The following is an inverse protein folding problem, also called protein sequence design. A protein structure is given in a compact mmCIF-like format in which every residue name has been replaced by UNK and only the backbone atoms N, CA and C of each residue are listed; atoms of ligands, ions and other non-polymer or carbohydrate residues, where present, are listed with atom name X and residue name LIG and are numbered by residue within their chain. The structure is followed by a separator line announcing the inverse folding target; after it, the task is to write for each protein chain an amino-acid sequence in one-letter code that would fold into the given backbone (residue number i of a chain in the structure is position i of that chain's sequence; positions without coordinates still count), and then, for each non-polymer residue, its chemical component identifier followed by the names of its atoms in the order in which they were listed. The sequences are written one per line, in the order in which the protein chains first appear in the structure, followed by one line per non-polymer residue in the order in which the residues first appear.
data_IF_089893517560
#
_entry.id   IF_089893517560
#
_cell.length_a   1.000
_cell.length_b   1.000
_cell.length_c   1.000
_cell.angle_alpha   90.00
_cell.angle_beta   90.00
_cell.angle_gamma   90.00
#
_symmetry.space_group_name_H-M   'P 1'
#
loop_
_entity.id
_entity.type
_entity.pdbx_description
1 polymer ?
#
# COMPACT_ATOMS: atom_id res chain seq x y z
N UNK A 1 11.15 2.94 3.00
CA UNK A 1 10.29 3.64 3.86
C UNK A 1 9.68 3.87 5.37
N UNK A 2 10.99 3.81 6.15
CA UNK A 2 11.35 3.44 7.23
C UNK A 2 11.43 4.83 8.26
N UNK A 3 11.49 6.01 7.59
CA UNK A 3 11.47 6.91 8.02
C UNK A 3 10.19 7.88 7.82
N UNK A 4 9.24 8.06 8.83
CA UNK A 4 7.91 8.78 8.98
C UNK A 4 8.01 10.30 8.07
N UNK A 5 7.11 10.59 7.44
CA UNK A 5 6.80 11.42 6.29
C UNK A 5 6.72 12.88 6.96
N UNK A 6 6.55 13.23 7.88
CA UNK A 6 6.63 14.08 8.92
C UNK A 6 8.77 14.76 9.21
N UNK A 7 9.25 13.62 9.61
CA UNK A 7 10.71 13.40 10.21
C UNK A 7 10.80 13.16 11.19
N UNK A 8 12.01 12.81 12.13
CA UNK A 8 12.05 12.57 13.69
C UNK A 8 11.96 14.09 14.34
N UNK A 9 11.69 13.81 15.37
CA UNK A 9 11.55 15.44 16.50
C UNK A 9 12.69 15.96 15.69
N UNK A 10 14.09 15.41 16.40
CA UNK A 10 15.24 16.24 16.28
C UNK A 10 15.56 16.42 15.05
N UNK A 11 15.63 16.01 13.86
CA UNK A 11 15.78 16.34 12.36
C UNK A 11 15.24 17.93 12.26
N UNK A 12 13.61 17.72 12.71
CA UNK A 12 12.53 18.63 12.47
C UNK A 12 13.14 20.11 13.24
N UNK A 13 14.00 19.76 14.67
CA UNK A 13 14.24 21.18 15.43
C UNK A 13 15.84 21.41 15.09
N UNK A 14 16.16 20.63 14.09
CA UNK A 14 17.69 20.63 13.79
C UNK A 14 17.66 21.64 11.97
N UNK A 15 16.21 21.62 11.73
CA UNK A 15 16.05 22.04 10.46
C UNK A 15 16.53 23.47 10.08
N UNK A 16 17.41 24.13 9.18
CA UNK A 16 17.21 25.43 8.41
C UNK A 16 16.91 25.46 7.50
N UNK A 17 16.95 27.15 7.11
CA UNK A 17 16.78 27.89 6.25
C UNK A 17 17.73 27.75 4.68
N UNK A 18 18.28 27.12 5.08
CA UNK A 18 19.35 26.60 4.07
C UNK A 18 19.44 25.21 3.56
N UNK A 19 18.80 24.41 4.65
CA UNK A 19 18.22 23.31 3.92
C UNK A 19 17.37 22.68 3.16
N UNK A 20 16.11 23.54 3.54
CA UNK A 20 14.89 24.21 3.10
C UNK A 20 15.31 24.15 1.52
N UNK A 21 15.85 25.54 1.18
CA UNK A 21 16.43 26.33 0.11
C UNK A 21 17.31 24.85 -1.09
N UNK A 22 18.36 24.17 -0.12
CA UNK A 22 19.03 23.23 -0.92
C UNK A 22 18.12 22.03 -1.03
N UNK A 23 17.57 21.42 -0.35
CA UNK A 23 16.06 20.50 -0.56
C UNK A 23 15.36 21.05 -2.32
N UNK A 24 14.60 22.56 -2.30
CA UNK A 24 13.75 23.15 -3.46
C UNK A 24 15.16 22.54 -4.61
N UNK A 25 15.97 23.34 -4.39
CA UNK A 25 16.89 23.50 -5.42
C UNK A 25 17.22 22.05 -6.18
N UNK A 26 17.14 20.86 -5.29
CA UNK A 26 17.65 19.46 -5.92
C UNK A 26 16.17 19.09 -6.23
N UNK A 27 15.34 19.06 -5.88
CA UNK A 27 13.75 18.15 -6.19
C UNK A 27 12.91 18.52 -6.80
N UNK A 28 12.94 20.23 -6.86
CA UNK A 28 11.87 20.93 -7.50
C UNK A 28 12.80 21.15 -9.17
N UNK A 29 12.33 20.92 -9.73
CA UNK A 29 12.35 21.18 -11.13
C UNK A 29 11.42 20.47 -12.27
N UNK A 30 10.78 21.38 -13.49
CA UNK A 30 10.61 20.60 -14.44
C UNK A 30 10.80 19.21 -14.60
N UNK A 31 11.92 19.19 -14.52
CA UNK A 31 12.41 17.83 -15.56
C UNK A 31 12.45 16.38 -14.32
N UNK A 32 11.89 16.93 -12.52
CA UNK A 32 11.45 15.75 -11.75
C UNK A 32 9.87 16.01 -11.76
N UNK A 33 9.17 16.50 -12.54
CA UNK A 33 7.55 16.86 -12.27
C UNK A 33 7.32 16.30 -13.43
N UNK A 34 5.71 15.51 -13.12
CA UNK A 34 4.78 15.16 -14.07
C UNK A 34 3.35 15.76 -13.29
N UNK A 35 3.03 16.55 -14.91
CA UNK A 35 1.78 17.60 -15.19
C UNK A 35 0.79 16.56 -15.63
N UNK A 36 -0.14 16.71 -14.61
CA UNK A 36 -1.64 15.79 -15.16
C UNK A 36 -2.79 17.15 -15.32
N UNK A 37 -3.60 16.89 -16.40
CA UNK A 37 -4.20 18.05 -16.59
C UNK A 37 -5.35 16.94 -17.03
N UNK A 38 -6.66 17.02 -16.64
CA UNK A 38 -7.98 15.79 -16.92
C UNK A 38 -9.11 17.08 -16.76
N UNK A 39 -10.57 17.02 -17.92
CA UNK A 39 -11.20 17.80 -17.73
C UNK A 39 -11.56 17.72 -19.29
N UNK A 40 -12.55 19.20 -19.32
CA UNK A 40 -12.58 19.46 -21.04
C UNK A 40 -11.85 20.35 -21.19
N UNK A 41 -10.78 20.19 -21.74
CA UNK A 41 -9.47 21.23 -22.10
C UNK A 41 -9.35 20.73 -23.99
N UNK A 42 -8.61 21.95 -24.55
CA UNK A 42 -7.93 21.72 -25.61
C UNK A 42 -6.31 21.45 -25.32
N UNK A 43 -5.83 20.24 -25.83
CA UNK A 43 -4.93 19.83 -25.77
C UNK A 43 -4.22 20.29 -26.54
N UNK A 44 -3.69 21.07 -27.41
CA UNK A 44 -3.18 22.33 -28.18
C UNK A 44 -2.81 23.82 -27.44
N UNK A 45 -3.96 23.58 -26.81
CA UNK A 45 -3.82 25.12 -25.83
C UNK A 45 -2.91 25.37 -24.62
N UNK A 46 -2.89 23.65 -24.10
CA UNK A 46 -2.54 23.13 -22.52
C UNK A 46 -1.04 23.13 -23.08
N UNK A 47 -0.57 22.46 -24.15
CA UNK A 47 0.88 22.30 -24.48
C UNK A 47 1.46 23.49 -24.65
N UNK A 48 0.83 24.34 -25.44
CA UNK A 48 1.53 25.92 -25.38
C UNK A 48 1.79 26.48 -24.14
N UNK A 49 0.87 26.81 -23.66
CA UNK A 49 0.86 27.65 -21.74
C UNK A 49 1.31 26.78 -21.07
N UNK A 50 1.72 25.07 -21.45
CA UNK A 50 2.44 24.73 -20.45
C UNK A 50 4.23 24.61 -20.93
N UNK A 51 4.48 24.80 -22.48
CA UNK A 51 5.80 25.06 -22.70
C UNK A 51 6.17 26.85 -22.24
N UNK A 52 5.04 27.19 -22.33
CA UNK A 52 5.38 29.09 -22.51
C UNK A 52 5.90 28.86 -20.76
N UNK A 53 5.19 28.54 -19.94
CA UNK A 53 5.49 28.56 -18.24
C UNK A 53 6.65 27.35 -17.97
N UNK A 54 7.32 26.30 -18.45
CA UNK A 54 8.08 25.46 -17.93
C UNK A 54 9.96 25.67 -18.89
N UNK A 55 9.39 26.20 -19.74
CA UNK A 55 11.16 26.18 -21.10
C UNK A 55 11.56 27.05 -20.13
N UNK A 56 11.63 28.16 -19.46
CA UNK A 56 11.89 29.23 -19.03
C UNK A 56 12.94 28.54 -17.68
N UNK A 57 12.22 27.43 -17.02
CA UNK A 57 12.49 27.10 -15.97
C UNK A 57 13.63 26.00 -15.73
N UNK A 58 14.30 25.66 -17.05
CA UNK A 58 14.98 24.37 -17.19
C UNK A 58 16.55 24.29 -16.05
N UNK A 59 16.58 24.55 -14.44
CA UNK A 59 17.78 24.05 -13.91
C UNK A 59 17.88 22.85 -14.14
N UNK A 60 19.76 23.06 -14.51
CA UNK A 60 20.00 21.48 -14.75
C UNK A 60 20.06 20.83 -13.64
N UNK A 61 19.43 19.91 -13.25
CA UNK A 61 19.36 18.82 -12.52
C UNK A 61 20.52 17.64 -12.77
N UNK A 62 21.01 17.07 -12.37
CA UNK A 62 21.24 16.31 -12.69
C UNK A 62 20.29 14.95 -12.33
N UNK A 63 19.98 14.40 -13.02
CA UNK A 63 18.47 13.70 -13.10
C UNK A 63 19.56 12.08 -12.63
N UNK A 64 19.25 11.73 -11.22
CA UNK A 64 20.38 10.47 -10.61
C UNK A 64 18.80 9.81 -11.28
N UNK A 65 19.81 8.95 -12.43
CA UNK A 65 19.48 6.87 -12.70
C UNK A 65 18.54 6.70 -11.78
N UNK A 66 17.18 5.88 -12.33
CA UNK A 66 16.50 5.60 -11.78
C UNK A 66 16.48 4.34 -11.57
N UNK A 67 17.18 3.82 -10.40
CA UNK A 67 17.11 2.37 -10.16
C UNK A 67 15.99 1.43 -9.47
N UNK A 68 15.60 0.60 -10.40
CA UNK A 68 14.52 -0.74 -10.25
C UNK A 68 15.29 -1.11 -8.84
N UNK A 69 15.05 -1.10 -7.64
CA UNK A 69 15.03 -2.49 -6.28
C UNK A 69 13.95 -3.39 -6.36
N UNK A 70 14.99 -4.23 -6.30
CA UNK A 70 13.99 -5.80 -5.90
C UNK A 70 13.93 -5.72 -4.36
N UNK A 71 13.22 -6.91 -3.80
CA UNK A 71 12.63 -7.21 -2.58
C UNK A 71 14.15 -7.80 -2.02
N UNK A 72 14.69 -8.43 -2.91
CA UNK A 72 15.40 -9.17 -2.05
C UNK A 72 16.89 -8.65 -1.72
N UNK A 73 16.90 -7.02 -2.19
CA UNK A 73 18.01 -5.86 -2.09
C UNK A 73 17.31 -5.28 -0.37
N UNK A 74 16.34 -5.31 0.20
CA UNK A 74 15.96 -5.13 1.62
C UNK A 74 16.36 -6.32 2.50
N UNK A 75 16.90 -7.17 1.76
CA UNK A 75 17.17 -8.52 2.56
C UNK A 75 16.06 -9.71 2.97
N UNK A 76 16.54 -10.85 3.21
CA UNK A 76 15.55 -11.38 4.00
C UNK A 76 15.55 -11.24 5.46
N UNK A 77 14.59 -10.04 5.56
CA UNK A 77 14.16 -8.90 7.10
C UNK A 77 14.30 -10.67 8.14
N UNK A 78 14.97 -10.17 8.63
CA UNK A 78 14.17 -11.01 10.23
C UNK A 78 12.59 -10.80 10.56
N UNK A 79 12.28 -11.44 11.56
CA UNK A 79 11.09 -11.19 11.95
C UNK A 79 11.20 -9.66 12.98
N UNK A 80 10.25 -8.50 12.99
CA UNK A 80 10.60 -7.57 13.63
C UNK A 80 9.15 -7.40 14.54
N UNK A 81 9.51 -7.21 15.84
CA UNK A 81 8.34 -6.86 16.67
C UNK A 81 8.31 -5.80 17.47
N UNK A 82 7.84 -4.92 17.59
CA UNK A 82 8.03 -3.31 18.32
C UNK A 82 6.78 -3.43 19.09
N UNK A 83 7.05 -3.02 20.34
CA UNK A 83 5.44 -2.74 21.62
C UNK A 83 5.90 -1.04 21.48
N UNK A 84 4.59 -0.35 21.25
CA UNK A 84 4.45 1.17 21.71
C UNK A 84 3.93 1.15 22.61
N UNK A 85 3.80 1.36 24.10
CA UNK A 85 3.15 1.99 25.04
C UNK A 85 2.87 3.24 25.18
N UNK A 86 1.64 3.61 25.15
CA UNK A 86 1.01 4.80 25.27
C UNK A 86 -0.70 5.24 25.78
N UNK A 87 -0.72 6.06 26.63
CA UNK A 87 -1.94 6.54 27.15
C UNK A 87 -2.71 6.14 26.24
N UNK A 88 -3.83 5.07 25.51
CA UNK A 88 -4.38 5.40 24.33
C UNK A 88 -5.60 4.24 25.18
N UNK A 89 -7.22 4.94 24.24
CA UNK A 89 -8.38 4.42 24.89
C UNK A 89 -8.40 2.92 24.20
N UNK A 90 -7.08 2.61 22.95
CA UNK A 90 -7.39 1.33 22.37
C UNK A 90 -6.15 0.93 22.44
N UNK A 91 -6.10 -0.34 22.28
CA UNK A 91 -4.82 -1.34 21.98
C UNK A 91 -4.89 -2.03 20.45
N UNK A 92 -4.09 -2.19 20.24
CA UNK A 92 -4.16 -2.28 18.68
C UNK A 92 -2.80 -3.51 18.10
N UNK A 93 -2.88 -4.31 17.25
CA UNK A 93 -1.76 -4.78 16.63
C UNK A 93 -2.07 -4.47 15.09
N UNK A 94 -0.80 -4.50 14.58
CA UNK A 94 -0.61 -4.53 13.23
C UNK A 94 0.70 -5.71 12.24
N UNK A 95 0.24 -6.37 11.76
CA UNK A 95 1.14 -7.34 11.12
C UNK A 95 1.16 -6.88 9.51
N UNK A 96 2.38 -6.78 9.47
CA UNK A 96 2.92 -6.48 8.33
C UNK A 96 4.07 -7.61 7.64
N UNK A 97 3.86 -7.95 6.08
CA UNK A 97 4.71 -8.78 5.62
C UNK A 97 5.32 -7.97 4.20
N UNK A 98 6.50 -8.28 3.82
CA UNK A 98 7.20 -7.78 3.00
C UNK A 98 6.67 -8.11 1.63
N UNK A 99 6.19 -7.26 0.80
CA UNK A 99 6.20 -7.62 -0.68
C UNK A 99 6.76 -7.05 -1.68
N UNK A 100 6.54 -7.30 -3.11
CA UNK A 100 7.44 -6.99 -3.94
C UNK A 100 6.43 -5.18 -4.03
N UNK A 101 7.21 -4.69 -5.00
CA UNK A 101 6.77 -3.89 -5.64
C UNK A 101 6.09 -4.08 -7.12
N UNK A 102 5.24 -3.27 -7.70
CA UNK A 102 4.53 -3.70 -8.98
C UNK A 102 5.39 -3.74 -10.14
N UNK A 103 6.70 -2.66 -10.23
CA UNK A 103 7.27 -2.48 -11.51
C UNK A 103 7.78 -3.54 -11.55
N UNK A 104 8.41 -4.63 -10.17
CA UNK A 104 9.09 -5.78 -10.21
C UNK A 104 8.38 -7.26 -10.64
N UNK A 105 6.77 -7.17 -9.62
CA UNK A 105 6.49 -7.91 -10.37
C UNK A 105 4.54 -8.14 -10.03
N UNK A 106 4.19 -7.46 -11.49
CA UNK A 106 3.05 -7.47 -11.61
C UNK A 106 2.02 -8.32 -10.91
N UNK A 107 2.12 -8.82 -11.34
CA UNK A 107 1.30 -10.71 -11.14
C UNK A 107 0.87 -10.78 -9.96
N UNK A 108 2.42 -10.45 -8.96
CA UNK A 108 2.09 -11.09 -7.59
C UNK A 108 1.78 -9.81 -6.85
N UNK A 109 1.66 -8.84 -6.81
CA UNK A 109 0.94 -7.20 -6.66
C UNK A 109 -0.42 -7.54 -6.66
N UNK A 110 -0.92 -8.06 -7.70
CA UNK A 110 -2.31 -7.99 -8.16
C UNK A 110 -2.96 -9.17 -7.58
N UNK A 111 -2.26 -10.58 -7.10
CA UNK A 111 -3.02 -11.58 -7.02
C UNK A 111 -3.35 -11.41 -5.44
N UNK A 112 -1.97 -10.51 -4.67
CA UNK A 112 -2.03 -9.90 -2.90
C UNK A 112 -2.97 -8.78 -3.25
N UNK A 113 -3.40 -8.11 -3.81
CA UNK A 113 -4.74 -7.24 -3.70
C UNK A 113 -6.09 -8.03 -3.83
N UNK A 114 -6.49 -8.97 -4.82
CA UNK A 114 -7.16 -9.72 -4.94
C UNK A 114 -7.74 -10.49 -3.77
N UNK A 115 -6.62 -10.93 -3.00
CA UNK A 115 -6.34 -11.45 -1.71
C UNK A 115 -6.64 -10.87 -0.19
N UNK A 116 -6.37 -9.63 -0.65
CA UNK A 116 -6.76 -8.53 0.74
C UNK A 116 -7.87 -8.76 0.68
N UNK A 117 -8.61 -8.21 -0.19
CA UNK A 117 -10.32 -7.97 -0.29
C UNK A 117 -11.14 -9.59 0.15
N UNK A 118 -10.44 -10.65 -0.08
CA UNK A 118 -10.90 -12.26 0.41
C UNK A 118 -11.17 -12.03 1.78
N UNK A 119 -9.72 -11.52 2.58
CA UNK A 119 -9.19 -11.45 3.87
C UNK A 119 -9.83 -10.49 4.72
N UNK A 120 -9.90 -9.32 4.27
CA UNK A 120 -10.51 -8.42 5.06
C UNK A 120 -11.37 -7.19 4.44
N UNK A 121 -11.67 -7.27 3.37
CA UNK A 121 -12.97 -6.39 2.80
C UNK A 121 -14.00 -6.69 3.01
N UNK A 122 -14.64 -5.76 4.36
CA UNK A 122 -16.18 -5.81 4.83
C UNK A 122 -16.60 -7.06 5.55
N UNK A 123 -17.60 -7.13 5.72
CA UNK A 123 -18.21 -7.72 6.89
C UNK A 123 -18.59 -9.44 6.24
N UNK A 124 -18.56 -9.69 5.23
CA UNK A 124 -18.24 -11.36 4.59
C UNK A 124 -16.76 -11.75 4.48
N UNK A 125 -15.60 -10.49 5.17
CA UNK A 125 -14.21 -10.88 4.85
C UNK A 125 -13.68 -12.07 5.83
N UNK A 126 -12.90 -13.26 5.62
CA UNK A 126 -12.51 -13.92 6.31
C UNK A 126 -11.94 -14.05 8.12
N UNK A 127 -11.17 -12.18 8.31
CA UNK A 127 -10.14 -12.09 9.42
C UNK A 127 -11.45 -11.25 10.03
N UNK A 128 -12.31 -10.77 9.48
CA UNK A 128 -13.43 -10.14 10.05
C UNK A 128 -14.38 -10.92 10.45
N UNK A 129 -14.93 -11.82 10.16
CA UNK A 129 -15.83 -13.31 10.38
C UNK A 129 -15.14 -13.94 12.00
N UNK A 130 -13.72 -14.23 11.76
CA UNK A 130 -12.85 -15.22 12.54
C UNK A 130 -12.83 -13.88 14.15
N UNK A 131 -12.18 -12.99 13.39
CA UNK A 131 -11.87 -12.18 14.67
C UNK A 131 -12.70 -11.45 15.27
N UNK A 132 -13.49 -10.75 14.62
CA UNK A 132 -14.91 -9.91 15.03
C UNK A 132 -16.13 -10.82 15.90
N UNK A 133 -16.45 -11.64 14.91
CA UNK A 133 -17.56 -12.21 15.01
C UNK A 133 -17.38 -13.97 15.63
N UNK A 134 -16.82 -14.34 15.60
CA UNK A 134 -16.39 -15.81 16.41
C UNK A 134 -15.30 -15.71 17.45
N UNK A 135 -14.18 -15.25 17.20
CA UNK A 135 -13.66 -15.23 18.52
C UNK A 135 -13.69 -13.87 19.07
N UNK A 136 -14.26 -12.54 18.93
CA UNK A 136 -14.55 -11.69 19.60
C UNK A 136 -13.28 -11.16 20.36
N UNK A 137 -12.27 -11.07 19.73
CA UNK A 137 -10.64 -10.25 20.00
C UNK A 137 -10.96 -9.13 19.57
N UNK A 138 -11.25 -8.74 18.32
CA UNK A 138 -11.32 -7.37 17.85
C UNK A 138 -12.66 -6.78 17.14
N UNK A 139 -12.30 -5.54 18.06
CA UNK A 139 -13.64 -4.93 17.49
C UNK A 139 -13.87 -4.50 15.63
N UNK A 140 -12.67 -4.72 15.67
CA UNK A 140 -12.71 -3.88 13.69
C UNK A 140 -11.22 -5.22 13.17
N UNK A 141 -10.80 -4.94 11.96
CA UNK A 141 -10.27 -5.34 11.61
C UNK A 141 -10.03 -4.48 9.89
N UNK A 142 -9.03 -4.39 9.50
CA UNK A 142 -8.45 -3.77 8.29
C UNK A 142 -7.23 -4.02 7.38
N UNK A 143 -6.84 -4.12 6.52
CA UNK A 143 -5.74 -4.18 5.89
C UNK A 143 -5.80 -4.00 4.33
N UNK A 144 -4.61 -4.46 3.68
CA UNK A 144 -4.44 -4.28 2.14
C UNK A 144 -3.38 -4.35 1.86
N UNK A 145 -2.68 -3.88 0.55
CA UNK A 145 -1.16 -3.98 0.25
C UNK A 145 -1.59 -2.26 0.15
N UNK A 146 -0.46 -2.20 0.65
CA UNK A 146 0.39 -0.69 0.77
C UNK A 146 1.40 -0.77 -0.51
N UNK A 147 1.07 -0.29 -1.88
CA UNK A 147 1.79 -0.12 -3.25
C UNK A 147 3.08 0.75 -3.26
N UNK A 148 4.01 0.57 -3.28
CA UNK A 148 5.09 2.02 -2.99
C UNK A 148 5.82 1.66 -4.36
N UNK A 149 6.59 3.02 -4.74
CA UNK A 149 7.56 2.73 -6.35
C UNK A 149 8.75 1.37 -5.95
N UNK A 150 8.90 1.15 -4.64
CA UNK A 150 9.97 0.00 -4.03
C UNK A 150 9.08 -0.46 -3.37
N UNK A 151 9.37 -2.31 -2.94
CA UNK A 151 8.92 -2.87 -2.36
C UNK A 151 8.49 -2.39 -0.81
N UNK A 152 7.09 -2.87 -0.44
CA UNK A 152 6.73 -2.03 0.83
C UNK A 152 6.19 -3.14 1.77
N UNK A 153 4.34 -3.35 2.35
CA UNK A 153 3.98 -4.50 2.99
C UNK A 153 2.96 -4.47 2.13
N UNK A 154 2.61 -5.69 2.68
CA UNK A 154 0.87 -6.17 2.90
C UNK A 154 0.91 -6.32 4.24
N UNK A 155 -0.49 -5.79 4.63
CA UNK A 155 -0.90 -5.75 6.33
C UNK A 155 -2.19 -5.81 6.69
N UNK A 156 -2.06 -6.29 7.74
CA UNK A 156 -3.79 -6.32 8.68
C UNK A 156 -3.37 -5.62 9.84
N UNK A 157 -4.48 -5.08 10.10
CA UNK A 157 -4.55 -3.98 11.48
C UNK A 157 -6.07 -4.50 12.01
N UNK A 158 -5.55 -4.67 13.70
CA UNK A 158 -6.81 -4.84 13.73
C UNK A 158 -6.85 -4.29 15.49
N UNK A 159 -7.97 -3.65 15.86
CA UNK A 159 -7.85 -3.40 16.86
C UNK A 159 -9.17 -4.05 17.91
N UNK A 160 -8.79 -3.55 19.18
CA UNK A 160 -9.02 -5.01 20.39
C UNK A 160 -10.36 -4.05 20.73
N UNK A 161 -11.61 -5.60 21.28
CA UNK A 161 -12.51 -4.90 22.11
C UNK A 161 -11.97 -4.74 23.25
N UNK A 162 -12.89 -3.51 24.03
CA UNK A 162 -12.57 -3.05 25.29
C UNK A 162 -11.67 -3.92 26.26
N UNK A 163 -12.49 -5.41 26.70
CA UNK A 163 -12.13 -6.35 27.85
C UNK A 163 -10.95 -6.87 27.28
N UNK A 164 -10.57 -7.14 25.60
CA UNK A 164 -9.28 -8.03 25.27
C UNK A 164 -8.00 -7.11 25.60
N UNK A 165 -7.01 -8.09 26.20
CA UNK A 165 -5.70 -7.79 25.98
C UNK A 165 -4.96 -7.72 25.32
N UNK A 166 -3.89 -7.51 24.99
CA UNK A 166 -2.98 -6.93 23.46
C UNK A 166 -2.59 -8.43 23.05
N UNK A 167 -2.05 -9.39 24.31
CA UNK A 167 -1.72 -10.86 23.49
C UNK A 167 -2.90 -11.50 23.12
N UNK A 168 -3.73 -11.47 23.35
CA UNK A 168 -5.03 -12.34 22.95
C UNK A 168 -5.43 -11.61 21.92
N UNK A 169 -5.19 -10.62 21.83
CA UNK A 169 -5.37 -10.19 20.05
C UNK A 169 -4.18 -10.24 19.06
N UNK A 170 -2.85 -9.97 19.61
CA UNK A 170 -1.88 -10.98 18.53
C UNK A 170 -1.58 -12.26 18.56
N UNK A 171 -2.29 -12.78 19.32
CA UNK A 171 -1.78 -14.40 19.10
C UNK A 171 -3.50 -15.10 18.29
N UNK A 172 -4.35 -13.98 18.10
CA UNK A 172 -5.60 -14.13 17.49
C UNK A 172 -5.78 -13.59 16.15
N UNK A 173 -5.12 -12.83 15.65
CA UNK A 173 -4.70 -12.06 14.90
C UNK A 173 -3.59 -13.20 14.01
N UNK A 174 -2.49 -13.77 14.46
CA UNK A 174 -1.60 -14.00 14.13
C UNK A 174 -2.23 -15.72 13.35
N UNK A 175 -2.50 -16.20 14.66
CA UNK A 175 -3.03 -17.53 14.19
C UNK A 175 -4.19 -17.39 13.26
N UNK A 176 -4.95 -16.73 13.24
CA UNK A 176 -6.09 -16.55 12.44
C UNK A 176 -5.43 -15.88 11.19
N UNK A 177 -4.40 -15.57 10.68
CA UNK A 177 -3.66 -15.35 9.27
C UNK A 177 -3.39 -16.88 8.68
N UNK A 178 -2.49 -17.23 9.31
CA UNK A 178 -1.82 -18.46 9.24
C UNK A 178 -2.43 -19.74 8.94
N UNK A 179 -3.84 -19.37 9.61
CA UNK A 179 -4.79 -20.69 9.33
C UNK A 179 -5.75 -20.48 8.21
N UNK A 180 -6.12 -19.24 7.85
CA UNK A 180 -7.24 -18.40 6.52
C UNK A 180 -7.06 -19.19 5.73
N UNK A 181 -6.05 -19.91 5.58
CA UNK A 181 -6.29 -20.70 3.87
C UNK A 181 -5.96 -22.37 4.13
N UNK A 182 -6.31 -22.66 5.60
CA UNK A 182 -6.82 -24.03 5.47
C UNK A 182 -8.03 -24.65 5.33
N UNK A 183 -8.97 -23.56 5.11
CA UNK A 183 -9.78 -23.80 4.20
C UNK A 183 -9.88 -23.67 2.71
N UNK A 184 -10.21 -24.11 1.79
CA UNK A 184 -10.10 -23.84 0.25
C UNK A 184 -10.11 -22.19 -0.47
N UNK A 185 -9.72 -21.45 -0.67
CA UNK A 185 -10.98 -20.30 -1.23
C UNK A 185 -11.49 -20.75 -2.60
N UNK A 186 -12.75 -20.50 -2.03
CA UNK A 186 -13.68 -20.33 -3.16
C UNK A 186 -13.82 -19.54 -4.43
N UNK A 187 -14.44 -20.12 -5.89
CA UNK A 187 -14.50 -19.57 -7.06
C UNK A 187 -15.57 -18.16 -6.37
N UNK A 188 -16.43 -18.25 -5.40
CA UNK A 188 -17.40 -17.22 -5.28
C UNK A 188 -16.87 -16.05 -4.41
N UNK A 189 -15.97 -16.23 -3.79
CA UNK A 189 -14.64 -15.25 -3.16
C UNK A 189 -13.90 -14.69 -4.10
N UNK A 190 -13.54 -15.19 -4.71
CA UNK A 190 -12.70 -14.72 -5.95
C UNK A 190 -13.89 -14.01 -7.05
N UNK A 191 -14.85 -14.00 -7.44
CA UNK A 191 -15.90 -13.34 -8.10
C UNK A 191 -15.77 -12.21 -7.12
N UNK A 192 -16.61 -12.25 -5.84
CA UNK A 192 -16.81 -11.07 -4.99
C UNK A 192 -15.64 -10.39 -5.40
N UNK A 193 -14.90 -10.78 -5.03
CA UNK A 193 -13.16 -9.62 -4.55
C UNK A 193 -12.73 -9.11 -6.16
N UNK A 194 -12.81 -9.49 -7.23
CA UNK A 194 -12.75 -8.91 -8.61
C UNK A 194 -13.86 -8.40 -8.96
N UNK A 195 -14.97 -8.52 -8.41
CA UNK A 195 -16.72 -7.22 -8.75
C UNK A 195 -16.38 -5.96 -7.55
N UNK A 196 -15.83 -6.27 -6.73
CA UNK A 196 -15.50 -5.25 -5.27
C UNK A 196 -14.37 -4.54 -6.38
N UNK A 197 -13.06 -5.06 -6.35
CA UNK A 197 -11.66 -4.26 -7.19
C UNK A 197 -12.24 -3.49 -8.35
N UNK A 198 -12.86 -3.58 -9.32
CA UNK A 198 -13.58 -2.86 -10.24
C UNK A 198 -14.90 -2.11 -9.86
N UNK A 199 -15.81 -2.22 -9.42
CA UNK A 199 -16.69 -1.13 -8.52
C UNK A 199 -15.62 -0.10 -8.20
N UNK A 200 -14.52 -0.38 -7.07
CA UNK A 200 -13.84 0.76 -6.52
C UNK A 200 -12.76 1.45 -7.43
N UNK A 201 -12.87 0.68 -8.61
CA UNK A 201 -12.09 1.48 -9.24
C UNK A 201 -13.02 2.59 -10.52
N UNK A 202 -14.28 1.75 -10.97
CA UNK A 202 -14.63 2.54 -11.29
C UNK A 202 -15.52 3.60 -10.52
N UNK A 203 -15.47 3.72 -9.40
CA UNK A 203 -16.14 5.01 -8.77
C UNK A 203 -14.79 6.19 -8.60
N UNK A 204 -13.37 5.67 -8.71
CA UNK A 204 -12.43 6.51 -8.43
C UNK A 204 -12.47 7.67 -9.88
N UNK A 205 -12.70 6.94 -10.98
CA UNK A 205 -12.86 7.38 -12.46
C UNK A 205 -14.10 8.21 -12.60
N UNK A 206 -15.47 8.14 -11.68
CA UNK A 206 -16.47 9.26 -11.70
C UNK A 206 -16.02 10.56 -11.70
N UNK A 207 -14.97 10.99 -10.80
CA UNK A 207 -14.54 12.12 -10.62
C UNK A 207 -12.90 12.64 -11.15
N UNK A 208 -12.88 13.89 -11.84
CA UNK A 208 -12.02 14.45 -12.26
C UNK A 208 -10.72 14.11 -11.64
N UNK A 209 -10.80 14.55 -10.33
CA UNK A 209 -10.12 14.22 -9.57
C UNK A 209 -9.50 13.07 -9.44
N UNK A 210 -9.98 12.07 -9.15
CA UNK A 210 -9.75 10.62 -9.12
C UNK A 210 -9.28 9.85 -10.32
N UNK A 211 -9.23 10.21 -11.88
CA UNK A 211 -8.82 10.33 -12.85
C UNK A 211 -7.49 10.85 -12.84
N UNK A 212 -7.15 12.30 -12.45
CA UNK A 212 -5.94 12.73 -12.68
C UNK A 212 -5.10 12.46 -11.06
N UNK A 213 -5.32 11.87 -9.94
CA UNK A 213 -4.69 11.58 -8.69
C UNK A 213 -4.16 9.66 -9.74
N UNK A 214 -5.19 9.15 -10.23
CA UNK A 214 -4.45 7.95 -10.38
C UNK A 214 -3.39 7.78 -11.79
N UNK A 215 -3.52 8.60 -12.92
CA UNK A 215 -2.87 8.54 -13.62
C UNK A 215 -1.26 9.25 -12.93
N UNK A 216 -1.26 9.66 -12.65
CA UNK A 216 -0.20 10.62 -11.49
C UNK A 216 0.38 9.25 -10.80
N UNK A 217 -0.48 8.91 -9.90
CA UNK A 217 -0.01 7.74 -9.09
C UNK A 217 0.63 6.60 -9.65
N UNK A 218 -0.10 5.97 -10.93
CA UNK A 218 0.14 5.15 -11.78
C UNK A 218 1.90 5.55 -12.62
N UNK A 219 1.80 6.86 -12.95
CA UNK A 219 3.22 7.53 -13.48
C UNK A 219 4.33 7.31 -12.32
N UNK A 220 4.34 8.13 -11.39
CA UNK A 220 4.87 8.20 -10.49
C UNK A 220 5.48 6.87 -9.60
N UNK A 221 4.33 5.45 -9.62
CA UNK A 221 4.48 4.52 -9.08
C UNK A 221 4.79 3.12 -9.42
N UNK A 222 4.21 3.39 -10.81
CA UNK A 222 4.19 2.14 -11.36
C UNK A 222 5.20 2.62 -12.57
N UNK A 223 5.54 3.61 -12.96
CA UNK A 223 6.38 4.11 -13.98
C UNK A 223 5.71 4.27 -15.40
N UNK A 224 4.39 4.13 -15.15
CA UNK A 224 3.71 4.36 -16.53
C UNK A 224 1.95 4.55 -16.07
N UNK A 225 1.36 5.54 -16.56
CA UNK A 225 0.15 5.97 -16.24
C UNK A 225 -0.37 4.80 -17.26
N UNK A 226 -0.28 3.97 -17.96
CA UNK A 226 -1.11 3.25 -18.74
C UNK A 226 -1.40 1.66 -18.16
N UNK A 227 -0.04 1.11 -17.47
CA UNK A 227 -0.19 0.50 -16.51
C UNK A 227 -1.82 -0.05 -15.70
N UNK A 228 -2.23 1.07 -15.62
CA UNK A 228 -3.73 1.08 -14.84
C UNK A 228 -4.83 -0.30 -16.05
N UNK A 229 -4.65 -0.48 -16.98
CA UNK A 229 -5.37 -1.45 -17.90
C UNK A 229 -4.74 -2.46 -17.76
N UNK A 230 -3.25 -2.79 -17.92
CA UNK A 230 -2.78 -3.80 -17.23
C UNK A 230 -2.98 -4.45 -15.74
N UNK A 231 -3.22 -3.82 -15.16
CA UNK A 231 -3.42 -4.34 -13.43
C UNK A 231 -4.90 -4.77 -13.62
N UNK A 232 -6.17 -3.74 -14.45
CA UNK A 232 -7.18 -4.41 -14.55
C UNK A 232 -7.49 -5.80 -15.00
N UNK A 233 -6.03 -5.98 -16.27
CA UNK A 233 -6.52 -7.39 -17.12
C UNK A 233 -5.99 -8.72 -16.02
N UNK A 234 -4.70 -8.37 -15.41
CA UNK A 234 -4.13 -9.24 -14.60
C UNK A 234 -5.81 -9.29 -13.45
N UNK A 235 -6.02 -8.30 -12.64
CA UNK A 235 -7.06 -8.48 -11.46
C UNK A 235 -8.41 -9.66 -12.23
N UNK A 236 -8.52 -9.80 -13.72
CA UNK A 236 -9.62 -10.73 -14.36
C UNK A 236 -9.05 -12.43 -14.40
N UNK A 237 -7.34 -12.21 -14.58
CA UNK A 237 -6.62 -13.38 -14.90
C UNK A 237 -6.41 -14.34 -13.45
N UNK A 238 -6.67 -13.28 -12.43
CA UNK A 238 -6.54 -14.31 -10.95
C UNK A 238 -6.73 -15.17 -10.80
N UNK A 239 -6.14 -16.91 -10.30
CA UNK A 239 -6.52 -17.88 -10.25
C UNK A 239 -6.39 -18.00 -9.07
N UNK A 240 -7.16 -19.25 -8.13
CA UNK A 240 -6.93 -19.36 -6.74
C UNK A 240 -5.51 -19.71 -6.97
N UNK A 241 -5.19 -20.56 -7.50
CA UNK A 241 -3.52 -20.98 -7.36
C UNK A 241 -2.70 -19.88 -7.42
N UNK A 242 -2.73 -18.82 -8.16
CA UNK A 242 -2.15 -17.78 -7.93
C UNK A 242 -2.00 -16.86 -6.60
N UNK A 243 -3.47 -17.12 -5.77
CA UNK A 243 -3.83 -16.66 -4.30
C UNK A 243 -2.73 -17.45 -3.57
N UNK A 244 -3.12 -19.02 -3.34
CA UNK A 244 -2.46 -19.71 -3.12
C UNK A 244 -0.55 -19.25 -2.51
N UNK A 245 0.07 -19.43 -4.53
CA UNK A 245 1.21 -19.03 -3.97
C UNK A 245 1.92 -17.82 -3.49
N UNK A 246 0.77 -16.82 -3.67
CA UNK A 246 1.15 -15.61 -3.18
C UNK A 246 1.10 -15.74 -1.15
N UNK A 247 -0.08 -16.53 -1.22
CA UNK A 247 0.17 -16.99 0.24
C UNK A 247 1.46 -17.26 0.66
N UNK A 248 1.71 -18.60 0.14
CA UNK A 248 2.64 -19.08 0.99
C UNK A 248 4.25 -18.75 0.37
N UNK A 249 4.14 -17.82 -0.33
CA UNK A 249 5.26 -17.16 -0.71
C UNK A 249 6.05 -15.54 -0.07
N UNK A 250 4.62 -15.24 0.72
CA UNK A 250 4.98 -14.27 1.17
C UNK A 250 4.28 -13.80 3.07
N UNK A 251 3.88 -15.06 3.61
CA UNK A 251 3.50 -15.06 4.35
C UNK A 251 3.81 -15.95 5.34
N UNK A 252 4.78 -15.75 5.64
CA UNK A 252 5.66 -17.04 6.94
C UNK A 252 6.60 -16.06 8.32
N UNK A 253 6.56 -16.65 9.01
CA UNK A 253 7.20 -16.19 9.89
C UNK A 253 8.17 -14.98 9.61
N UNK A 254 8.99 -15.32 9.28
CA UNK A 254 10.56 -14.73 8.78
C UNK A 254 10.41 -13.47 8.26
N UNK A 255 9.22 -13.26 7.50
CA UNK A 255 8.89 -12.24 6.60
C UNK A 255 7.81 -11.15 7.66
N UNK A 256 7.76 -11.61 8.74
CA UNK A 256 6.58 -10.48 9.62
C UNK A 256 7.05 -9.86 10.34
N UNK A 257 5.97 -8.46 10.21
CA UNK A 257 6.58 -7.36 10.96
C UNK A 257 5.34 -7.04 12.02
N UNK A 258 5.52 -7.26 13.27
CA UNK A 258 4.64 -6.98 14.32
C UNK A 258 4.59 -5.65 14.76
N UNK A 259 3.62 -4.88 15.08
CA UNK A 259 3.55 -3.57 15.97
C UNK A 259 2.21 -3.76 16.97
N UNK A 260 2.81 -3.73 17.79
CA UNK A 260 1.63 -3.76 19.00
C UNK A 260 1.52 -2.66 19.54
N UNK A 261 0.23 -1.73 19.37
CA UNK A 261 -0.38 -0.68 20.49
C UNK A 261 -0.66 -1.07 21.65
N UNK A 262 0.43 -1.02 22.76
CA UNK A 262 -0.86 -1.08 24.17
C UNK A 262 -0.99 -0.09 25.37
N UNK A 263 -1.72 0.01 25.78
CA UNK A 263 -2.05 1.23 26.58
C UNK A 263 -1.38 0.67 28.29
N UNK A 264 -1.16 -0.23 28.49
CA UNK A 264 -0.99 -1.30 30.11
C UNK A 264 0.65 -0.55 30.15
#
# INVERSE_FOLDING_TARGET
YRRPIIGWEEDIKNLTLQDLVDFYNSYYSPKNAILIVVGNIDKQEIRKEVKRIFEVSSKNLTQKEEVIVGLEEFGIGRSEFKTIRKDSKSKAVIVGFRTPSYRVNPKDVVSLEVLSYILVDGRGARLYRDLVVDKKVASSVSGGIMVGKYPFLTYFFAVANPDVNVDKLRDGVVSSIFDILKSPITEEEIKIAKKKIKADKVYDFEKVRGIASSFGWSEVVLGDYRKIDEFMKLVEEITKDDLLNVFNKYFYYDNMVLGILDNS
#
